data_IF_358266870205
#
_entry.id   IF_358266870205
#
_cell.length_a   1.000
_cell.length_b   1.000
_cell.length_c   1.000
_cell.angle_alpha   90.00
_cell.angle_beta   90.00
_cell.angle_gamma   90.00
#
_symmetry.space_group_name_H-M   'P 1'
#
loop_
_entity.id
_entity.type
_entity.pdbx_description
1 polymer ?
#
# COMPACT_ATOMS: atom_id res chain seq x y z
N UNK A 1 -8.71 -4.66 17.19
CA UNK A 1 -7.42 -4.29 16.52
C UNK A 1 -6.68 -3.62 16.57
N UNK A 2 -5.39 -3.49 17.32
CA UNK A 2 -4.07 -2.34 17.11
C UNK A 2 -4.17 -1.59 15.38
N UNK A 3 -4.45 -0.42 15.55
CA UNK A 3 -4.27 0.51 14.28
C UNK A 3 -2.71 -0.05 13.45
N UNK A 4 -1.59 -0.65 14.29
CA UNK A 4 -0.56 -0.89 13.32
C UNK A 4 -0.55 -2.02 13.00
N UNK A 5 -1.05 -2.58 13.68
CA UNK A 5 -1.27 -4.16 13.37
C UNK A 5 -2.47 -4.64 12.17
N UNK A 6 -3.45 -3.83 12.22
CA UNK A 6 -4.75 -3.69 11.14
C UNK A 6 -3.74 -3.05 9.95
N UNK A 7 -2.94 -2.34 9.99
CA UNK A 7 -2.09 -1.62 8.75
C UNK A 7 -1.40 -2.45 8.34
N UNK A 8 -0.49 -2.96 8.90
CA UNK A 8 0.77 -4.31 8.48
C UNK A 8 -0.31 -5.32 7.43
N UNK A 9 -1.66 -6.08 8.27
CA UNK A 9 -2.51 -6.95 7.60
C UNK A 9 -2.94 -6.41 6.62
N UNK A 10 -3.82 -5.40 6.23
CA UNK A 10 -4.35 -4.82 5.53
C UNK A 10 -3.40 -4.32 4.13
N UNK A 11 -1.99 -3.93 4.64
CA UNK A 11 -1.04 -3.77 3.76
C UNK A 11 -0.75 -4.92 2.85
N UNK A 12 -0.30 -6.05 3.71
CA UNK A 12 0.32 -7.28 2.74
C UNK A 12 -0.96 -7.30 1.79
N UNK A 13 -2.27 -7.62 2.49
CA UNK A 13 -3.81 -8.48 1.53
C UNK A 13 -3.95 -7.53 0.39
N UNK A 14 -4.14 -6.17 0.68
CA UNK A 14 -3.98 -5.50 -0.31
C UNK A 14 -2.94 -5.17 -1.36
N UNK A 15 -1.81 -5.19 -0.92
CA UNK A 15 -0.24 -5.12 -1.49
C UNK A 15 -0.64 -6.37 -2.83
N UNK A 16 -0.68 -7.89 -2.08
CA UNK A 16 -1.26 -8.97 -2.78
C UNK A 16 -2.10 -9.23 -4.06
N UNK A 17 -3.38 -8.62 -3.18
CA UNK A 17 -3.85 -8.25 -4.64
C UNK A 17 -3.80 -7.28 -5.79
N UNK A 18 -3.10 -6.15 -5.08
CA UNK A 18 -2.58 -5.36 -6.26
C UNK A 18 -1.71 -6.30 -7.13
N UNK A 19 -0.86 -6.50 -6.54
CA UNK A 19 0.31 -6.87 -7.65
C UNK A 19 -0.36 -8.26 -8.35
N UNK A 20 -1.10 -9.41 -7.65
CA UNK A 20 -2.21 -10.16 -8.93
C UNK A 20 -2.98 -9.58 -9.91
N UNK A 21 -3.13 -8.37 -9.57
CA UNK A 21 -4.19 -7.46 -10.37
C UNK A 21 -3.63 -6.94 -11.78
N UNK A 22 -1.72 -7.01 -11.18
CA UNK A 22 -1.24 -6.34 -12.71
C UNK A 22 -1.17 -7.54 -13.79
N UNK A 23 -1.39 -8.50 -13.83
CA UNK A 23 -1.97 -9.26 -15.48
C UNK A 23 -2.80 -8.82 -16.02
N UNK A 24 -3.88 -8.50 -15.20
CA UNK A 24 -5.23 -7.39 -15.71
C UNK A 24 -5.16 -6.40 -16.14
N UNK A 25 -3.96 -5.34 -15.88
CA UNK A 25 -3.73 -4.08 -16.38
C UNK A 25 -2.79 -4.06 -17.86
N UNK A 26 -1.87 -5.31 -17.01
CA UNK A 26 -0.48 -5.00 -18.07
C UNK A 26 -0.10 -6.71 -18.22
N UNK A 27 -1.37 -7.46 -19.27
CA UNK A 27 -0.65 -8.80 -19.68
C UNK A 27 0.57 -9.40 -19.87
N UNK A 28 1.53 -8.52 -20.26
CA UNK A 28 2.48 -9.27 -20.73
C UNK A 28 3.64 -9.04 -19.71
N UNK A 29 3.02 -9.27 -18.43
CA UNK A 29 4.17 -9.39 -17.10
C UNK A 29 3.46 -10.49 -16.47
N UNK A 30 2.71 -11.16 -17.17
CA UNK A 30 2.31 -12.35 -16.29
C UNK A 30 2.60 -13.59 -16.27
N UNK A 31 4.18 -13.61 -17.01
CA UNK A 31 5.23 -14.69 -16.36
C UNK A 31 6.45 -13.85 -15.65
N UNK A 32 6.10 -12.85 -14.87
CA UNK A 32 6.44 -12.11 -13.64
C UNK A 32 5.95 -12.05 -12.87
N UNK A 33 4.58 -12.51 -12.99
CA UNK A 33 3.54 -12.58 -11.75
C UNK A 33 3.76 -12.71 -10.27
N UNK A 34 4.61 -13.68 -10.02
CA UNK A 34 5.09 -14.31 -8.69
C UNK A 34 5.65 -13.34 -8.50
N UNK A 35 6.57 -12.54 -8.34
CA UNK A 35 7.92 -11.48 -8.50
C UNK A 35 7.34 -10.12 -8.42
N UNK A 36 6.34 -9.86 -8.87
CA UNK A 36 5.18 -8.60 -8.95
C UNK A 36 4.53 -9.17 -7.94
N UNK A 37 4.18 -9.96 -7.08
CA UNK A 37 2.44 -10.52 -5.83
C UNK A 37 4.02 -10.10 -5.12
N UNK A 38 5.08 -10.71 -4.86
CA UNK A 38 5.83 -11.15 -3.67
C UNK A 38 6.43 -9.08 -3.70
N UNK A 39 6.85 -8.93 -4.88
CA UNK A 39 6.91 -7.24 -4.47
C UNK A 39 5.58 -5.93 -3.60
N UNK A 40 5.08 -6.10 -4.60
CA UNK A 40 3.88 -5.68 -3.98
C UNK A 40 3.04 -5.66 -2.78
N UNK A 41 3.10 -7.32 -2.11
CA UNK A 41 2.99 -7.40 -0.74
C UNK A 41 3.74 -7.23 0.20
N UNK A 42 5.65 -6.70 -0.48
CA UNK A 42 6.29 -5.85 0.48
C UNK A 42 6.10 -4.66 0.27
N UNK A 43 5.82 -3.86 -0.60
CA UNK A 43 5.04 -2.72 -0.67
C UNK A 43 4.06 -2.14 0.23
N UNK A 44 3.43 -2.93 0.15
CA UNK A 44 1.82 -3.21 1.07
C UNK A 44 1.90 -3.06 2.62
N UNK A 45 3.05 -3.87 2.51
CA UNK A 45 3.33 -4.21 3.96
C UNK A 45 4.01 -3.27 4.51
N UNK A 46 5.59 -2.20 3.89
CA UNK A 46 5.63 -1.02 4.13
C UNK A 46 4.47 0.14 4.49
N UNK A 47 3.98 0.35 3.54
CA UNK A 47 2.95 1.55 3.41
C UNK A 47 1.97 0.80 4.78
N UNK A 48 1.40 -0.07 5.31
CA UNK A 48 0.71 -0.44 6.03
C UNK A 48 1.29 -0.11 7.25
N UNK A 49 2.60 -0.34 7.56
CA UNK A 49 3.43 -0.39 9.13
C UNK A 49 3.68 0.96 8.94
N UNK A 50 4.15 1.86 8.34
CA UNK A 50 4.24 3.39 7.72
C UNK A 50 2.69 4.48 8.46
N UNK A 51 1.76 4.00 8.01
CA UNK A 51 0.39 4.75 7.81
C UNK A 51 -0.17 4.05 9.31
N UNK A 52 -0.02 3.07 9.60
CA UNK A 52 -0.62 2.44 10.60
C UNK A 52 0.04 3.30 11.99
N UNK A 53 1.30 2.77 11.97
CA UNK A 53 2.15 4.16 13.08
C UNK A 53 1.99 5.21 13.30
N UNK A 54 1.80 5.95 11.65
CA UNK A 54 0.91 7.22 12.19
C UNK A 54 -0.52 7.13 12.88
N UNK A 55 -1.11 6.47 12.10
CA UNK A 55 -2.23 6.20 13.05
C UNK A 55 -2.46 5.98 14.42
N UNK A 56 -1.32 5.61 14.87
CA UNK A 56 -1.25 5.58 16.57
C UNK A 56 -0.97 6.97 17.20
N UNK A 57 -0.44 7.74 16.04
CA UNK A 57 0.24 8.72 16.81
C UNK A 57 -1.02 10.00 16.54
N UNK A 58 -1.72 9.59 15.77
CA UNK A 58 -2.56 10.83 14.98
C UNK A 58 -3.85 10.71 14.82
N UNK A 59 -5.16 11.08 15.29
CA UNK A 59 -6.44 10.65 15.82
C UNK A 59 -7.48 11.83 14.68
N UNK A 60 -7.09 11.64 13.37
CA UNK A 60 -7.72 12.08 12.52
C UNK A 60 -8.02 11.72 10.64
N UNK A 61 -9.34 11.54 10.50
CA UNK A 61 -9.46 10.81 9.55
C UNK A 61 -8.84 11.44 8.00
N UNK A 62 -8.59 12.50 8.24
CA UNK A 62 -8.37 13.42 7.00
C UNK A 62 -6.74 13.01 6.96
N UNK A 63 -6.30 13.26 8.18
CA UNK A 63 -4.45 13.31 7.80
C UNK A 63 -4.56 11.56 7.64
N UNK A 64 -5.02 10.88 8.14
CA UNK A 64 -5.11 8.95 7.63
C UNK A 64 -4.53 8.80 6.25
N UNK A 65 -5.87 9.32 5.69
CA UNK A 65 -6.18 9.84 4.36
C UNK A 65 -4.73 10.42 3.48
N UNK A 66 -4.54 11.39 3.75
CA UNK A 66 -3.65 11.73 2.93
C UNK A 66 -2.22 11.13 3.36
N UNK A 67 -2.20 10.74 4.33
CA UNK A 67 -0.53 10.19 4.60
C UNK A 67 -0.50 8.62 4.40
N UNK A 68 -1.97 8.46 4.00
CA UNK A 68 -1.97 6.88 3.33
C UNK A 68 -1.59 7.42 1.76
N UNK A 69 -2.33 8.32 1.29
CA UNK A 69 -1.79 8.65 -0.18
C UNK A 69 -0.75 9.12 -0.58
N UNK A 70 0.13 9.81 0.36
CA UNK A 70 1.72 10.49 0.16
C UNK A 70 2.34 9.21 0.32
N UNK A 71 2.43 8.02 1.47
CA UNK A 71 3.03 7.63 1.75
C UNK A 71 3.30 6.57 0.43
N UNK A 72 1.98 5.85 0.48
CA UNK A 72 1.99 5.04 -1.11
C UNK A 72 1.95 5.60 -2.14
N UNK A 73 2.32 6.65 -2.50
CA UNK A 73 2.62 7.34 -3.94
C UNK A 73 4.24 7.60 -3.97
N UNK A 74 4.25 7.93 -3.05
CA UNK A 74 6.22 7.76 -3.23
C UNK A 74 6.69 6.75 -3.29
N UNK A 75 6.33 5.48 -2.70
CA UNK A 75 6.99 3.85 -2.57
C UNK A 75 6.07 3.47 -4.22
N UNK A 76 5.07 3.94 -4.82
CA UNK A 76 4.58 3.20 -5.99
C UNK A 76 5.53 4.19 -7.05
N UNK A 77 6.11 5.59 -6.61
CA UNK A 77 6.71 6.23 -7.69
C UNK A 77 7.72 5.68 -7.92
N UNK A 78 8.64 5.11 -6.59
CA UNK A 78 10.41 4.60 -6.27
C UNK A 78 10.27 3.52 -7.69
N UNK A 79 9.08 2.35 -7.17
CA UNK A 79 8.78 1.39 -7.73
C UNK A 79 8.26 1.38 -9.17
N UNK A 80 7.78 1.83 -9.78
CA UNK A 80 7.48 3.15 -11.20
C UNK A 80 8.57 3.28 -11.72
N UNK A 81 9.56 3.76 -11.00
CA UNK A 81 10.99 4.72 -11.49
C UNK A 81 11.87 3.50 -12.10
N UNK A 82 11.55 2.14 -11.65
CA UNK A 82 12.81 1.62 -11.71
C UNK A 82 12.10 0.72 -12.76
N UNK A 83 13.22 0.31 -13.96
CA UNK A 83 13.05 -0.28 -15.71
C UNK A 83 12.62 -1.74 -15.44
N UNK A 84 11.56 -2.04 -16.11
CA UNK A 84 11.43 -3.45 -16.51
C UNK A 84 12.70 -3.93 -17.58
N UNK A 85 12.93 -5.58 -17.49
CA UNK A 85 13.94 -5.89 -18.42
C UNK A 85 14.60 -5.36 -19.17
N UNK A 86 12.74 -5.34 -19.92
CA UNK A 86 12.97 -4.89 -21.31
C UNK A 86 12.96 -3.20 -21.67
N UNK A 87 12.66 -2.76 -20.59
CA UNK A 87 13.58 -1.16 -20.65
C UNK A 87 12.34 -0.31 -20.43
N UNK A 88 11.24 -0.86 -20.52
CA UNK A 88 9.68 -0.64 -20.04
C UNK A 88 9.12 0.17 -18.77
N UNK A 89 8.27 0.92 -18.13
CA UNK A 89 7.77 1.74 -17.31
C UNK A 89 6.34 1.32 -16.55
N UNK A 90 5.80 1.44 -15.74
CA UNK A 90 4.55 0.91 -16.09
C UNK A 90 4.02 2.23 -14.44
N UNK A 91 3.94 3.29 -14.95
CA UNK A 91 3.85 4.54 -14.26
C UNK A 91 2.34 4.66 -13.28
N UNK A 92 1.19 4.73 -14.31
CA UNK A 92 -0.25 4.90 -14.35
C UNK A 92 -0.26 3.02 -13.32
N UNK A 93 0.03 2.07 -14.14
CA UNK A 93 -0.36 0.83 -13.62
C UNK A 93 -0.09 0.03 -12.38
N UNK A 94 1.33 1.26 -12.04
CA UNK A 94 1.89 0.73 -10.47
C UNK A 94 0.96 2.24 -9.46
N UNK A 95 1.14 3.29 -10.24
CA UNK A 95 1.24 4.88 -9.27
C UNK A 95 -0.48 4.69 -8.44
N UNK A 96 -1.61 4.22 -9.84
CA UNK A 96 -3.14 4.54 -9.67
C UNK A 96 -3.61 3.66 -8.64
N UNK A 97 -3.27 2.32 -8.27
CA UNK A 97 -3.44 1.24 -7.33
C UNK A 97 -3.11 1.30 -6.53
N UNK A 98 -1.63 2.19 -6.04
CA UNK A 98 -1.21 2.07 -4.91
C UNK A 98 -1.52 2.86 -4.17
N UNK A 99 -1.88 4.01 -4.84
CA UNK A 99 -2.79 5.50 -4.65
C UNK A 99 -4.01 4.64 -3.61
N UNK A 100 -4.93 4.06 -4.48
CA UNK A 100 -6.34 3.43 -4.17
C UNK A 100 -5.73 2.90 -2.56
N UNK A 101 -4.83 1.59 -2.52
CA UNK A 101 -4.28 1.25 -1.72
C UNK A 101 -3.96 2.13 0.04
N UNK A 102 -3.59 3.16 -0.44
CA UNK A 102 -2.84 4.00 0.49
C UNK A 102 -4.46 4.98 1.26
N UNK A 103 -4.92 4.81 0.18
CA UNK A 103 -6.01 5.36 1.19
C UNK A 103 -6.87 4.41 1.72
N UNK A 104 -7.39 3.18 1.08
CA UNK A 104 -8.36 2.23 1.91
C UNK A 104 -7.26 1.62 3.74
N UNK A 105 -5.62 2.04 3.29
CA UNK A 105 -5.26 1.31 4.17
C UNK A 105 -4.82 2.58 5.56
N UNK A 106 -5.21 3.92 5.04
CA UNK A 106 -5.46 5.43 5.88
C UNK A 106 -6.72 5.34 6.26
N UNK A 107 -7.36 5.15 5.53
CA UNK A 107 -9.02 4.84 6.18
C UNK A 107 -9.29 4.07 6.99
N UNK A 108 -9.25 2.95 7.24
CA UNK A 108 -9.51 1.86 7.85
C UNK A 108 -8.51 2.00 9.00
N UNK A 109 -7.15 1.98 8.82
CA UNK A 109 -6.46 2.27 10.29
C UNK A 109 -7.02 3.16 10.98
N UNK A 110 -7.97 4.44 10.53
CA UNK A 110 -7.87 5.52 11.57
C UNK A 110 -9.66 5.42 12.06
N UNK A 111 -10.36 4.43 10.95
CA UNK A 111 -11.46 4.15 11.39
C UNK A 111 -11.95 2.90 12.37
N UNK A 112 -11.12 2.21 11.85
CA UNK A 112 -11.49 1.00 12.32
C UNK A 112 -10.49 0.09 13.39
N UNK A 113 -9.41 0.94 13.22
CA UNK A 113 -8.20 0.23 13.92
C UNK A 113 -8.35 0.96 15.86
N UNK A 114 -8.05 -0.17 16.56
CA UNK A 114 -7.74 0.64 18.31
C UNK A 114 -6.08 1.31 18.41
N UNK A 115 -6.38 2.25 19.01
CA UNK A 115 -5.05 2.74 19.91
C UNK A 115 -4.70 1.78 20.91
N UNK A 116 -3.33 1.41 21.55
CA UNK A 116 -3.24 1.09 22.77
C UNK A 116 -3.97 1.36 23.86
N UNK A 117 -4.15 0.46 24.42
CA UNK A 117 -4.78 0.97 26.49
C UNK A 117 -4.52 2.24 26.56
N UNK A 118 -3.30 2.20 26.50
CA UNK A 118 -2.65 3.28 27.67
C UNK A 118 -3.36 4.84 27.06
N UNK A 119 -3.50 4.70 25.14
CA UNK A 119 -4.07 5.77 25.02
C UNK A 119 -5.32 6.22 24.47
N UNK A 120 -5.96 5.20 25.38
CA UNK A 120 -7.90 5.36 25.39
C UNK A 120 -8.49 6.37 26.25
#
# INVERSE_FOLDING_TARGET
MNKLVLGVILGCVLGAIDGYGAKFSAPEVAPQLTGIIIGSTFKGLLVGALVGWYALRVQSLAKGLLVGLIVSAILAAIIAAMPNPDGSHYWVEIIVPGCVLGLIVGYATQKFGNRPVASQ
#
